data_IF_915985120749
#
_entry.id   IF_915985120749
#
_cell.length_a   1.000
_cell.length_b   1.000
_cell.length_c   1.000
_cell.angle_alpha   90.00
_cell.angle_beta   90.00
_cell.angle_gamma   90.00
#
_symmetry.space_group_name_H-M   'P 1'
#
loop_
_entity.id
_entity.type
_entity.pdbx_description
1 polymer ?
#
# COMPACT_ATOMS: atom_id res chain seq x y z
N UNK A 1 11.70 16.32 -17.24
CA UNK A 1 12.82 15.67 -16.48
C UNK A 1 12.74 14.12 -16.09
N UNK A 2 13.82 13.66 -16.60
CA UNK A 2 13.96 12.54 -16.52
C UNK A 2 15.12 12.07 -15.27
N UNK A 3 14.20 11.58 -14.66
CA UNK A 3 15.08 11.05 -13.01
C UNK A 3 15.50 9.37 -13.41
N UNK A 4 16.81 9.02 -14.09
CA UNK A 4 17.21 8.27 -14.16
C UNK A 4 18.72 7.87 -13.30
N UNK A 5 18.93 6.94 -12.71
CA UNK A 5 20.10 6.67 -11.59
C UNK A 5 19.65 6.84 -9.62
N UNK A 6 18.92 5.99 -9.16
CA UNK A 6 19.42 5.62 -8.12
C UNK A 6 20.48 4.19 -7.77
N UNK A 7 21.38 3.83 -8.09
CA UNK A 7 22.40 3.32 -7.02
C UNK A 7 23.07 4.48 -6.09
N UNK A 8 23.32 4.05 -4.96
CA UNK A 8 24.14 4.04 -4.35
C UNK A 8 24.26 2.90 -3.00
N UNK A 9 25.02 2.10 -2.48
CA UNK A 9 25.31 1.27 -1.54
C UNK A 9 25.06 2.00 -0.56
N UNK A 10 25.09 1.51 0.65
CA UNK A 10 25.43 1.66 1.78
C UNK A 10 24.76 0.55 2.92
N UNK A 11 25.55 -0.26 3.17
CA UNK A 11 26.06 -1.61 4.65
C UNK A 11 26.34 -2.72 3.81
N UNK A 12 27.11 -2.61 2.87
CA UNK A 12 28.30 -4.33 2.69
C UNK A 12 27.24 -5.34 1.94
N UNK A 13 25.77 -5.51 1.76
CA UNK A 13 25.05 -6.31 1.26
C UNK A 13 25.56 -6.40 -0.56
N UNK A 14 25.77 -7.44 -0.78
CA UNK A 14 26.17 -8.06 -2.76
C UNK A 14 25.32 -7.62 -2.93
N UNK A 15 25.07 -6.88 -3.88
CA UNK A 15 24.04 -6.34 -5.34
C UNK A 15 24.60 -7.40 -6.12
N UNK A 16 24.01 -8.30 -6.43
CA UNK A 16 24.56 -9.25 -8.17
C UNK A 16 24.22 -8.25 -8.88
N UNK A 17 25.26 -7.71 -9.88
CA UNK A 17 24.94 -7.26 -11.42
C UNK A 17 24.22 -8.08 -12.23
N UNK A 18 23.34 -9.00 -12.39
CA UNK A 18 22.49 -9.68 -13.90
C UNK A 18 20.94 -9.61 -13.96
N UNK A 19 20.81 -9.60 -14.54
CA UNK A 19 19.10 -10.34 -14.73
C UNK A 19 19.05 -11.48 -13.89
N UNK A 20 19.41 -11.48 -12.34
CA UNK A 20 19.20 -13.09 -11.70
C UNK A 20 18.21 -12.86 -10.50
N UNK A 21 17.17 -13.55 -10.57
CA UNK A 21 16.08 -13.51 -9.64
C UNK A 21 16.25 -13.02 -7.99
N UNK A 22 15.43 -12.30 -7.52
CA UNK A 22 15.61 -11.87 -6.15
C UNK A 22 15.98 -13.01 -5.06
N UNK A 23 17.83 -13.21 -4.75
CA UNK A 23 17.65 -14.61 -4.00
C UNK A 23 16.69 -14.83 -3.10
N UNK A 24 16.49 -14.19 -2.56
CA UNK A 24 15.20 -14.27 -1.08
C UNK A 24 13.36 -14.39 -2.11
N UNK A 25 13.09 -14.30 -3.19
CA UNK A 25 12.00 -14.65 -3.55
C UNK A 25 11.33 -15.55 -2.93
N UNK A 26 11.91 -17.36 -2.94
CA UNK A 26 11.64 -18.18 -1.78
C UNK A 26 10.69 -18.11 -1.17
N UNK A 27 11.89 -17.59 -0.29
CA UNK A 27 11.30 -17.14 1.20
C UNK A 27 10.13 -16.14 1.30
N UNK A 28 9.41 -15.16 0.29
CA UNK A 28 7.91 -14.72 0.38
C UNK A 28 6.81 -15.14 1.01
N UNK A 29 6.56 -16.16 0.26
CA UNK A 29 5.33 -17.11 0.72
C UNK A 29 5.39 -17.54 2.39
N UNK A 30 6.44 -17.73 2.97
CA UNK A 30 6.49 -18.26 4.16
C UNK A 30 6.28 -17.08 5.31
N UNK A 31 7.16 -16.24 4.52
CA UNK A 31 6.99 -14.64 5.42
C UNK A 31 5.48 -14.25 5.26
N UNK A 32 4.93 -13.87 4.22
CA UNK A 32 3.59 -13.99 4.55
C UNK A 32 2.71 -14.30 4.88
N UNK A 33 2.90 -15.95 5.08
CA UNK A 33 2.44 -17.01 6.41
C UNK A 33 2.63 -16.64 7.50
N UNK A 34 3.69 -16.45 7.74
CA UNK A 34 4.16 -16.05 9.28
C UNK A 34 3.54 -14.46 8.99
N UNK A 35 3.55 -13.55 8.84
CA UNK A 35 2.99 -12.25 8.92
C UNK A 35 1.62 -12.10 9.14
N UNK A 36 0.65 -13.23 8.44
CA UNK A 36 -0.60 -12.97 8.61
C UNK A 36 -1.16 -14.40 9.49
N UNK A 37 -0.79 -15.40 9.81
CA UNK A 37 -1.01 -16.03 11.05
C UNK A 37 -0.92 -15.68 12.61
N UNK A 38 -1.99 -15.86 13.13
CA UNK A 38 -1.41 -15.00 14.81
C UNK A 38 -0.93 -16.30 15.80
N UNK A 39 -1.18 -17.28 14.95
CA UNK A 39 -0.01 -18.01 15.91
C UNK A 39 1.11 -18.22 16.54
N UNK A 40 2.36 -17.25 15.67
CA UNK A 40 3.13 -16.58 16.25
C UNK A 40 3.47 -15.82 16.28
N UNK A 41 2.41 -14.98 17.15
CA UNK A 41 2.44 -13.83 18.11
C UNK A 41 2.44 -12.58 16.86
N UNK A 42 2.91 -11.41 18.19
CA UNK A 42 2.87 -9.95 16.90
C UNK A 42 4.67 -9.69 16.69
N UNK A 43 5.40 -10.33 17.36
CA UNK A 43 6.64 -10.36 17.50
C UNK A 43 7.02 -11.36 15.90
N UNK A 44 6.35 -12.25 15.92
CA UNK A 44 6.58 -12.99 14.68
C UNK A 44 6.20 -12.74 13.33
N UNK A 45 5.05 -11.55 13.40
CA UNK A 45 4.32 -10.83 12.93
C UNK A 45 5.07 -10.08 11.99
N UNK A 46 5.39 -8.77 12.95
CA UNK A 46 6.11 -7.84 12.76
C UNK A 46 7.77 -8.27 12.17
N UNK A 47 8.06 -8.85 13.00
CA UNK A 47 9.87 -9.03 11.95
C UNK A 47 9.94 -9.98 10.43
N UNK A 48 8.36 -10.45 10.19
CA UNK A 48 7.77 -11.10 9.06
C UNK A 48 7.25 -9.88 8.23
N UNK A 49 6.73 -8.92 8.47
CA UNK A 49 6.42 -7.54 7.64
C UNK A 49 7.67 -6.60 7.22
N UNK A 50 8.64 -6.49 8.54
CA UNK A 50 9.78 -6.01 8.54
C UNK A 50 11.08 -6.90 6.98
N UNK A 51 10.62 -7.33 7.02
CA UNK A 51 11.52 -8.85 6.04
C UNK A 51 10.79 -8.26 4.83
N UNK A 52 9.55 -8.74 4.41
CA UNK A 52 8.52 -8.13 3.32
C UNK A 52 8.89 -7.16 3.10
N UNK A 53 8.66 -6.38 4.00
CA UNK A 53 8.79 -4.45 3.66
C UNK A 53 10.09 -4.44 2.75
N UNK A 54 11.38 -4.92 3.49
CA UNK A 54 12.34 -4.87 2.80
C UNK A 54 12.41 -5.52 1.46
N UNK A 55 12.05 -6.51 0.93
CA UNK A 55 11.94 -7.29 -0.20
C UNK A 55 11.10 -6.39 -1.16
N UNK A 56 10.41 -5.87 -0.66
CA UNK A 56 9.40 -4.85 -1.55
C UNK A 56 10.04 -3.63 -2.16
N UNK A 57 11.36 -3.64 -1.44
CA UNK A 57 12.03 -2.37 -2.68
C UNK A 57 12.56 -2.45 -4.17
N UNK A 58 12.57 -4.13 -3.85
CA UNK A 58 12.81 -4.85 -5.39
C UNK A 58 11.38 -5.22 -6.25
N UNK A 59 10.91 -4.58 -6.92
CA UNK A 59 9.83 -4.13 -7.60
C UNK A 59 8.96 -6.29 -8.43
N UNK A 60 10.45 -6.64 -8.75
CA UNK A 60 10.79 -7.87 -9.33
C UNK A 60 10.25 -8.93 -8.26
N UNK A 61 9.92 -8.62 -6.98
CA UNK A 61 9.35 -9.40 -5.93
C UNK A 61 7.92 -9.42 -6.23
N UNK A 62 7.29 -8.68 -6.27
CA UNK A 62 5.74 -7.55 -6.27
C UNK A 62 4.62 -8.97 -6.57
N UNK A 63 5.21 -9.80 -7.54
CA UNK A 63 3.97 -10.35 -8.06
C UNK A 63 3.62 -11.69 -7.01
N UNK A 64 4.36 -12.12 -6.06
CA UNK A 64 4.14 -12.71 -5.13
C UNK A 64 3.21 -12.53 -3.93
N UNK A 65 3.20 -11.37 -4.00
CA UNK A 65 2.52 -10.95 -2.79
C UNK A 65 0.29 -10.65 -3.42
N UNK A 66 0.27 -10.79 -4.62
CA UNK A 66 -1.03 -10.46 -5.20
C UNK A 66 -1.96 -11.41 -4.53
N UNK A 67 -1.63 -12.81 -4.39
CA UNK A 67 -2.59 -13.55 -3.45
C UNK A 67 -2.72 -13.71 -1.77
N UNK A 68 -1.74 -12.23 -1.74
CA UNK A 68 -2.30 -12.11 -0.06
C UNK A 68 -2.33 -10.58 0.53
N UNK A 69 -2.76 -10.12 -0.72
CA UNK A 69 -3.03 -8.31 -0.37
C UNK A 69 -4.59 -8.54 0.20
N UNK A 70 -5.40 -9.15 0.08
CA UNK A 70 -6.82 -9.37 0.99
C UNK A 70 -6.78 -9.37 2.45
N UNK A 71 -5.70 -10.07 3.11
CA UNK A 71 -5.23 -10.85 4.26
C UNK A 71 -3.85 -9.48 4.85
N UNK A 72 -3.01 -8.80 4.22
CA UNK A 72 -2.72 -7.61 4.54
C UNK A 72 -3.61 -6.54 4.95
N UNK A 73 -5.12 -6.54 4.11
CA UNK A 73 -5.59 -5.58 4.42
C UNK A 73 -6.19 -5.65 5.48
N UNK A 74 -6.95 -6.82 5.74
CA UNK A 74 -7.24 -7.03 7.47
C UNK A 74 -6.35 -6.39 8.23
N UNK A 75 -5.10 -6.93 8.25
CA UNK A 75 -4.06 -6.57 9.16
C UNK A 75 -4.07 -5.61 9.42
N UNK A 76 -4.11 -4.37 8.25
CA UNK A 76 -4.26 -2.88 8.40
C UNK A 76 -5.84 -2.80 9.49
N UNK A 77 -7.01 -3.21 8.77
CA UNK A 77 -7.99 -2.72 10.03
C UNK A 77 -8.17 -3.65 11.17
N UNK A 78 -7.32 -4.42 11.68
CA UNK A 78 -7.78 -5.58 13.24
C UNK A 78 -6.20 -5.75 14.12
N UNK A 79 -4.92 -5.37 13.20
CA UNK A 79 -4.13 -5.47 14.24
C UNK A 79 -3.79 -4.78 15.07
N UNK A 80 -2.32 -4.55 15.85
CA UNK A 80 -1.90 -3.52 16.85
C UNK A 80 -1.14 -2.47 16.06
N UNK A 81 -1.17 -1.09 16.43
CA UNK A 81 -0.14 -0.20 15.82
C UNK A 81 1.09 -0.47 15.14
N UNK A 82 1.92 -1.74 16.02
CA UNK A 82 2.97 -1.93 15.49
C UNK A 82 2.91 -2.44 14.17
N UNK A 83 2.00 -3.84 14.18
CA UNK A 83 1.59 -4.98 12.66
C UNK A 83 0.94 -4.01 11.92
N UNK A 84 0.10 -3.04 12.22
CA UNK A 84 -0.90 -1.71 11.20
C UNK A 84 0.52 -1.21 11.28
N UNK A 85 1.22 -0.47 11.47
CA UNK A 85 2.19 0.09 10.77
C UNK A 85 3.17 -0.14 9.88
N UNK A 86 4.02 -1.88 9.93
CA UNK A 86 4.52 -2.15 9.23
C UNK A 86 3.83 -2.96 7.79
N UNK A 87 2.26 -3.29 8.14
CA UNK A 87 1.87 -3.86 7.33
C UNK A 87 1.43 -2.57 5.96
N UNK A 88 1.36 -1.42 6.52
CA UNK A 88 1.25 0.51 5.28
C UNK A 88 2.42 0.47 5.09
N UNK A 89 3.65 0.08 5.93
CA UNK A 89 5.15 0.24 4.81
C UNK A 89 5.45 -0.70 3.45
N UNK A 90 4.74 -1.88 4.14
CA UNK A 90 4.99 -2.97 2.46
C UNK A 90 3.67 -2.58 1.88
N UNK A 91 2.62 -2.22 2.21
CA UNK A 91 1.43 -1.43 1.25
C UNK A 91 1.65 -0.52 0.27
N UNK A 92 2.85 0.47 1.14
CA UNK A 92 3.20 1.47 0.65
C UNK A 92 4.28 1.33 -0.47
N UNK A 93 5.49 0.27 0.11
CA UNK A 93 6.03 -0.39 -1.21
C UNK A 93 5.63 -1.14 -2.75
N UNK A 94 4.53 -1.87 -1.93
CA UNK A 94 3.96 -2.15 -3.41
C UNK A 94 3.13 -1.41 -4.23
N UNK A 95 2.53 0.04 -3.78
CA UNK A 95 1.68 0.84 -4.57
C UNK A 95 2.94 1.78 -4.93
N UNK A 96 3.87 1.92 -4.65
CA UNK A 96 4.91 2.55 -5.97
C UNK A 96 5.11 1.83 -6.83
N UNK A 97 5.28 0.33 -7.06
CA UNK A 97 5.31 -0.27 -8.52
C UNK A 97 3.52 -0.21 -9.36
N UNK A 98 3.52 0.63 -10.31
CA UNK A 98 2.38 0.98 -11.06
C UNK A 98 2.00 -0.68 -11.62
N UNK A 99 2.51 -1.63 -11.69
CA UNK A 99 1.77 -2.87 -11.89
C UNK A 99 1.22 -3.73 -10.51
N UNK A 100 1.12 -3.20 -9.67
CA UNK A 100 0.31 -3.98 -8.41
C UNK A 100 -0.66 -3.00 -8.11
N UNK A 101 -0.82 -1.86 -8.58
CA UNK A 101 -1.40 -0.66 -8.40
C UNK A 101 -3.49 -1.67 -8.80
N UNK A 102 -3.66 -1.88 -10.11
CA UNK A 102 -5.05 -2.44 -10.07
C UNK A 102 -5.23 -4.03 -9.59
N UNK A 103 -3.79 -4.72 -8.62
CA UNK A 103 -4.22 -5.73 -7.66
C UNK A 103 -4.40 -5.01 -6.55
N UNK A 104 -4.22 -4.11 -5.71
CA UNK A 104 -4.21 -2.86 -4.70
C UNK A 104 -5.83 -2.48 -4.68
N UNK A 105 -6.57 -2.29 -6.01
CA UNK A 105 -7.67 -1.33 -6.50
C UNK A 105 -8.99 -2.59 -5.99
N UNK A 106 -8.36 -4.03 -6.60
CA UNK A 106 -9.11 -5.04 -6.51
C UNK A 106 -9.17 -5.75 -5.18
N UNK A 107 -8.06 -5.24 -4.32
CA UNK A 107 -8.18 -5.82 -2.82
C UNK A 107 -9.12 -5.55 -1.69
N UNK A 108 -9.53 -6.20 -1.01
CA UNK A 108 -10.55 -5.71 0.32
C UNK A 108 -9.68 -4.14 1.13
N UNK A 109 -10.66 -3.33 0.68
CA UNK A 109 -10.49 -2.21 1.50
C UNK A 109 -10.87 -2.40 3.04
N UNK A 110 -9.90 -1.93 3.81
CA UNK A 110 -9.71 -1.60 5.23
C UNK A 110 -11.30 -0.95 5.46
N UNK A 111 -11.93 -1.52 6.53
CA UNK A 111 -13.51 -0.81 6.84
C UNK A 111 -13.50 0.34 7.75
N UNK A 112 -12.23 0.66 8.61
CA UNK A 112 -11.67 1.79 8.93
C UNK A 112 -10.80 2.73 8.21
N UNK A 113 -10.72 2.73 6.90
CA UNK A 113 -10.17 3.17 6.35
C UNK A 113 -10.26 5.08 6.52
N UNK A 114 -11.39 5.14 6.42
CA UNK A 114 -11.55 6.75 6.96
C UNK A 114 -10.82 7.17 8.31
N UNK A 115 -11.12 6.71 9.12
CA UNK A 115 -10.55 6.65 10.79
C UNK A 115 -9.34 6.69 10.47
N UNK A 116 -8.90 5.98 9.53
CA UNK A 116 -7.00 5.81 10.04
C UNK A 116 -6.27 7.07 9.11
N UNK A 117 -7.63 7.77 8.29
CA UNK A 117 -7.04 9.51 8.37
C UNK A 117 -6.84 10.19 9.04
N UNK A 118 -7.64 10.18 10.29
CA UNK A 118 -7.94 10.99 11.15
C UNK A 118 -6.58 9.77 12.78
N UNK A 119 -6.15 9.20 12.66
CA UNK A 119 -5.63 8.37 13.10
C UNK A 119 -4.78 9.18 14.20
N UNK A 120 -4.18 9.19 15.34
CA UNK A 120 -3.85 9.98 16.51
C UNK A 120 -2.00 9.73 16.43
N UNK A 121 -2.10 8.09 15.91
CA UNK A 121 -1.00 7.84 15.36
C UNK A 121 -0.23 9.09 13.95
N UNK A 122 0.83 10.01 13.85
CA UNK A 122 0.89 10.87 12.51
C UNK A 122 1.58 9.58 11.85
N UNK A 123 2.43 8.62 12.43
CA UNK A 123 2.90 7.75 10.78
C UNK A 123 1.97 6.74 10.32
N UNK A 124 0.60 6.47 10.97
CA UNK A 124 -0.67 5.70 10.77
C UNK A 124 -1.23 6.51 9.45
N UNK A 125 -1.45 7.96 9.78
CA UNK A 125 -2.11 8.84 8.79
C UNK A 125 -1.31 9.01 7.51
N UNK A 126 -0.11 9.40 7.91
CA UNK A 126 0.87 9.90 6.91
C UNK A 126 1.22 7.98 5.79
N UNK A 127 0.78 7.05 6.51
CA UNK A 127 1.26 5.74 5.63
C UNK A 127 -0.03 5.25 4.80
N UNK A 128 -0.73 5.98 5.53
CA UNK A 128 -2.17 5.35 4.97
C UNK A 128 -2.78 6.86 3.32
N UNK A 129 -1.90 7.75 3.90
CA UNK A 129 -2.31 9.22 2.78
C UNK A 129 -1.30 8.71 1.71
N UNK A 130 -0.07 8.18 1.84
CA UNK A 130 0.86 7.83 0.85
C UNK A 130 0.57 6.81 0.18
N UNK A 131 -0.38 5.94 0.40
CA UNK A 131 -0.32 4.60 -0.05
C UNK A 131 -1.58 4.82 -0.93
N UNK A 132 -2.57 5.73 -0.53
CA UNK A 132 -3.64 6.31 -1.47
C UNK A 132 -3.37 7.07 -2.43
N UNK A 133 -2.17 8.04 -2.12
CA UNK A 133 -1.99 8.85 -3.07
C UNK A 133 -0.97 8.38 -4.50
N UNK A 134 -0.39 7.24 -4.10
CA UNK A 134 0.46 6.12 -5.16
C UNK A 134 -0.53 5.61 -6.02
N UNK A 135 -1.59 5.14 -5.37
CA UNK A 135 -2.89 4.54 -6.22
C UNK A 135 -3.91 5.37 -7.40
N UNK A 136 -4.33 6.21 -6.38
CA UNK A 136 -5.40 7.47 -6.97
C UNK A 136 -5.00 7.90 -7.91
N UNK A 137 -3.95 8.73 -7.39
CA UNK A 137 -2.58 9.44 -9.03
C UNK A 137 -2.71 8.38 -10.08
N UNK A 138 -1.59 7.46 -10.11
CA UNK A 138 -1.90 6.09 -10.79
C UNK A 138 -3.36 5.87 -11.43
N UNK A 139 -4.01 5.34 -10.78
CA UNK A 139 -5.69 5.39 -11.19
C UNK A 139 -6.36 6.53 -12.37
N UNK A 140 -6.10 7.36 -11.54
CA UNK A 140 -6.47 8.26 -12.74
C UNK A 140 -5.67 8.84 -13.55
N UNK A 141 -4.20 8.60 -13.85
CA UNK A 141 -3.71 9.20 -14.75
C UNK A 141 -3.60 8.14 -16.01
N UNK A 142 -4.26 6.70 -16.06
CA UNK A 142 -4.23 5.90 -16.59
C UNK A 142 -5.60 5.31 -16.94
N UNK A 143 -6.50 6.35 -16.43
CA UNK A 143 -7.80 6.46 -16.09
C UNK A 143 -8.57 4.73 -16.23
N UNK A 144 -8.51 4.12 -14.91
CA UNK A 144 -8.80 2.97 -14.16
C UNK A 144 -10.09 2.98 -14.16
N UNK A 145 -10.81 1.93 -14.56
CA UNK A 145 -12.11 1.67 -14.18
C UNK A 145 -12.04 0.14 -13.81
N UNK A 146 -13.40 -0.50 -13.23
CA UNK A 146 -13.56 -1.88 -12.51
C UNK A 146 -13.18 -2.75 -13.34
N UNK A 147 -13.39 -2.46 -14.86
CA UNK A 147 -12.90 -3.26 -15.92
C UNK A 147 -11.67 -3.90 -15.99
N UNK A 148 -11.06 -2.60 -15.89
CA UNK A 148 -9.52 -3.15 -15.74
C UNK A 148 -8.75 -3.73 -14.55
N UNK A 149 -9.38 -4.43 -13.62
CA UNK A 149 -9.12 -4.72 -12.58
C UNK A 149 -8.71 -6.07 -12.75
N UNK A 150 -8.16 -6.94 -12.04
CA UNK A 150 -8.02 -8.15 -12.49
C UNK A 150 -8.81 -8.95 -11.26
N UNK A 151 -9.56 -9.88 -11.67
CA UNK A 151 -10.61 -11.10 -11.45
C UNK A 151 -9.80 -11.56 -10.57
N UNK A 152 -8.83 -12.50 -10.37
CA UNK A 152 -7.97 -12.59 -9.76
C UNK A 152 -8.01 -12.26 -8.23
N UNK A 153 -8.23 -12.75 -7.27
CA UNK A 153 -7.82 -12.57 -6.01
C UNK A 153 -8.83 -10.99 -5.69
N UNK A 154 -9.89 -10.74 -6.59
CA UNK A 154 -11.29 -9.48 -6.24
C UNK A 154 -11.65 -9.81 -4.90
N UNK A 155 -11.51 -8.75 -3.97
CA UNK A 155 -12.95 -8.79 -3.22
C UNK A 155 -14.04 -8.85 -3.60
N UNK A 156 -14.82 -9.16 -3.25
CA UNK A 156 -16.40 -8.87 -3.44
C UNK A 156 -16.89 -7.19 -3.05
N UNK A 157 -17.72 -7.01 -4.47
CA UNK A 157 -18.07 -5.59 -4.11
C UNK A 157 -19.44 -5.46 -3.38
N UNK A 158 -19.57 -4.75 -2.63
CA UNK A 158 -18.90 -3.15 -2.59
C UNK A 158 -17.48 -3.22 -1.55
N UNK A 159 -16.63 -4.50 -0.90
CA UNK A 159 -15.67 -4.39 -0.02
C UNK A 159 -14.13 -4.08 -0.87
N UNK A 160 -14.21 -3.84 -2.34
CA UNK A 160 -13.17 -3.45 -2.95
C UNK A 160 -12.42 -1.94 -2.55
N UNK A 161 -11.17 -1.90 -2.79
CA UNK A 161 -10.32 -0.90 -2.22
C UNK A 161 -11.13 0.35 -3.87
N UNK A 162 -11.58 -0.01 -4.38
CA UNK A 162 -11.98 0.57 -5.65
C UNK A 162 -13.17 1.48 -5.46
N UNK A 163 -14.23 0.34 -4.95
CA UNK A 163 -15.83 1.03 -4.58
C UNK A 163 -15.36 1.85 -3.39
N UNK A 164 -14.75 1.66 -2.41
CA UNK A 164 -14.12 2.57 -1.56
C UNK A 164 -13.86 3.94 -1.93
N UNK A 165 -13.17 3.85 -2.60
CA UNK A 165 -12.24 5.79 -3.17
C UNK A 165 -13.60 5.96 -4.45
N UNK A 166 -14.09 5.36 -5.07
CA UNK A 166 -15.25 5.92 -6.44
C UNK A 166 -16.26 5.68 -6.62
N UNK A 167 -16.14 4.73 -5.35
CA UNK A 167 -18.17 4.96 -5.00
C UNK A 167 -18.70 5.40 -4.21
N UNK A 168 -20.11 5.75 -4.34
CA UNK A 168 -20.79 6.76 -3.78
C UNK A 168 -21.20 6.27 -2.22
N UNK A 169 -21.35 6.78 -1.45
CA UNK A 169 -21.06 8.47 -1.17
C UNK A 169 -19.07 8.49 -0.75
N UNK A 170 -18.43 7.51 -0.58
CA UNK A 170 -17.34 7.06 -0.11
C UNK A 170 -16.35 8.41 -0.83
N UNK A 171 -16.41 8.98 -2.49
CA UNK A 171 -15.82 9.36 -3.32
C UNK A 171 -15.67 10.77 -2.63
N UNK A 172 -17.10 11.00 -2.28
CA UNK A 172 -17.93 12.70 -1.81
C UNK A 172 -16.59 12.98 -0.16
N UNK A 173 -16.92 11.87 0.20
CA UNK A 173 -16.08 11.95 1.61
C UNK A 173 -14.82 11.89 1.54
N UNK A 174 -14.04 11.75 1.00
CA UNK A 174 -12.40 11.30 0.58
C UNK A 174 -12.05 12.58 0.00
N UNK A 175 -12.91 13.11 -1.21
CA UNK A 175 -12.61 14.45 -1.66
C UNK A 175 -12.63 15.58 -0.38
N UNK A 176 -13.60 15.60 0.66
CA UNK A 176 -13.62 16.50 1.55
C UNK A 176 -12.68 16.31 2.30
N UNK A 177 -12.25 14.89 2.47
CA UNK A 177 -11.36 15.06 3.53
C UNK A 177 -9.88 14.93 3.39
N UNK A 178 -9.72 14.69 2.03
CA UNK A 178 -8.55 15.35 1.21
C UNK A 178 -8.07 16.80 1.61
N UNK A 179 -9.27 17.36 0.59
CA UNK A 179 -9.32 19.19 1.20
C UNK A 179 -9.30 19.45 2.94
N UNK A 180 -9.57 18.94 3.61
CA UNK A 180 -9.31 19.49 4.92
C UNK A 180 -7.80 19.49 5.32
N UNK A 181 -7.45 17.79 4.98
CA UNK A 181 -5.87 17.34 5.23
C UNK A 181 -4.69 18.23 4.66
N UNK A 182 -5.44 18.80 3.59
CA UNK A 182 -4.01 19.89 3.08
C UNK A 182 -3.79 21.27 3.67
N UNK A 183 -4.85 21.44 4.37
CA UNK A 183 -4.78 22.51 4.78
C UNK A 183 -4.20 22.20 7.05
N UNK A 184 -3.24 21.16 6.97
CA UNK A 184 -2.89 20.86 8.30
C UNK A 184 -1.33 21.25 8.01
N UNK A 185 -1.01 21.79 9.06
CA UNK A 185 0.55 22.52 9.52
C UNK A 185 1.31 21.30 9.16
N UNK A 186 1.35 20.17 9.22
CA UNK A 186 2.10 19.13 8.75
C UNK A 186 2.50 18.62 7.43
N UNK A 187 3.63 18.95 6.84
CA UNK A 187 3.83 19.00 5.16
C UNK A 187 3.68 17.85 4.54
N UNK A 188 4.11 16.75 5.13
CA UNK A 188 4.71 15.73 4.58
C UNK A 188 2.79 15.20 4.37
N UNK A 189 2.05 15.53 5.39
CA UNK A 189 0.41 15.38 5.50
C UNK A 189 -0.28 15.89 4.71
N UNK A 190 0.20 17.58 4.71
CA UNK A 190 -0.32 18.13 3.58
C UNK A 190 -0.54 17.75 2.43
N UNK A 191 1.23 17.53 1.59
CA UNK A 191 1.55 17.17 0.49
C UNK A 191 0.80 15.87 -0.26
N UNK A 192 0.81 14.36 0.88
CA UNK A 192 0.17 13.89 0.30
C UNK A 192 -1.79 14.06 -0.05
N UNK A 193 -2.07 14.40 0.73
CA UNK A 193 -3.59 14.68 0.83
C UNK A 193 -3.56 15.65 -0.40
N UNK A 194 -2.73 16.40 -0.92
CA UNK A 194 -3.22 17.40 -2.01
C UNK A 194 -2.83 16.09 -3.03
N UNK A 195 -1.55 15.22 -3.33
CA UNK A 195 -1.57 14.44 -4.56
C UNK A 195 -3.22 14.12 -4.36
N UNK A 196 -3.39 12.96 -3.33
CA UNK A 196 -4.89 12.46 -3.55
C UNK A 196 -6.33 13.38 -3.89
N UNK A 197 -5.82 14.96 -3.40
CA UNK A 197 -6.89 15.79 -3.85
C UNK A 197 -6.97 16.47 -5.40
N UNK A 198 -5.90 16.58 -5.84
CA UNK A 198 -5.38 17.62 -7.15
C UNK A 198 -5.97 16.31 -8.06
N UNK A 199 -5.50 14.82 -7.94
CA UNK A 199 -6.26 14.14 -8.64
C UNK A 199 -7.21 13.63 -8.46
N UNK A 200 -8.13 13.84 -7.69
CA UNK A 200 -9.60 13.20 -7.51
C UNK A 200 -10.06 14.77 -8.46
N UNK A 201 -10.17 15.88 -8.89
CA UNK A 201 -10.32 17.26 -9.10
C UNK A 201 -9.98 17.60 -10.53
N UNK A 202 -9.49 16.85 -11.21
CA UNK A 202 -9.02 16.66 -12.29
C UNK A 202 -10.08 15.99 -12.86
#
# INVERSE_FOLDING_TARGET
MMWSARSRLLDGVLIPHSKGECPFEPCIPLLLSAAVSRDGGCYLQTVSLLCLTNLALCDDTHEAFRGRLYHLCILVETADDTVRLQTLKLLVNLSCNSRMVPYLLAAKAPQNLFTLLEDSNREVTLRVLTYLANIVTYAVKKQLSLLDLPSEYRAAAPETLYAALWGSPSKEHLQLKTRTLVLRADEDISFQAGRIFDALMR
#
